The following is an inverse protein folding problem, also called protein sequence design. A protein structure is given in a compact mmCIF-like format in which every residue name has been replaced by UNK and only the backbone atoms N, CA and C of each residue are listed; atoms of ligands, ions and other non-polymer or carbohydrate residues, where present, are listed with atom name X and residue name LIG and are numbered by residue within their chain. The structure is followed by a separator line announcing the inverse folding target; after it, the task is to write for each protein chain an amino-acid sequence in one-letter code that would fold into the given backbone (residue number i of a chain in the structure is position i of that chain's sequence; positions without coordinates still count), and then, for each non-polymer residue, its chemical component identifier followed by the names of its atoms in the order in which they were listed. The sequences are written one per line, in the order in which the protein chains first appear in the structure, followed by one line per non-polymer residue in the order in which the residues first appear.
data_IF_999224817916
#
_entry.id   IF_999224817916
#
_cell.length_a   1.000
_cell.length_b   1.000
_cell.length_c   1.000
_cell.angle_alpha   90.00
_cell.angle_beta   90.00
_cell.angle_gamma   90.00
#
_symmetry.space_group_name_H-M   'P 1'
#
loop_
_entity.id
_entity.type
_entity.pdbx_description
1 polymer ?
#
# COMPACT_ATOMS: atom_id res chain seq x y z
N UNK A 1 -14.41 -37.07 29.75
CA UNK A 1 -14.70 -37.15 28.08
C UNK A 1 -13.20 -37.63 27.56
N UNK A 2 -12.60 -38.80 27.00
CA UNK A 2 -11.63 -38.34 26.00
C UNK A 2 -11.10 -38.13 25.04
N UNK A 3 -11.07 -37.01 24.82
CA UNK A 3 -10.95 -36.49 23.26
C UNK A 3 -9.75 -37.37 22.80
N UNK A 4 -10.07 -38.08 21.61
CA UNK A 4 -9.18 -39.09 21.11
C UNK A 4 -7.73 -37.70 19.79
N UNK A 5 -6.85 -38.21 20.21
CA UNK A 5 -5.54 -38.08 19.99
C UNK A 5 -5.75 -37.55 18.52
N UNK A 6 -6.34 -38.13 17.69
CA UNK A 6 -6.42 -37.69 15.98
C UNK A 6 -7.38 -36.67 16.07
N UNK A 7 -8.32 -35.97 17.00
CA UNK A 7 -9.06 -34.82 16.78
C UNK A 7 -8.25 -33.81 16.93
N UNK A 8 -7.35 -34.06 17.72
CA UNK A 8 -6.43 -33.16 17.83
C UNK A 8 -5.46 -32.78 17.26
N UNK A 9 -4.93 -33.42 16.72
CA UNK A 9 -4.06 -33.29 15.37
C UNK A 9 -4.62 -32.41 14.41
N UNK A 10 -5.91 -33.31 13.52
CA UNK A 10 -6.87 -32.64 12.54
C UNK A 10 -7.11 -30.75 12.95
N UNK A 11 -6.94 -30.54 13.95
CA UNK A 11 -6.82 -29.26 14.37
C UNK A 11 -5.97 -28.46 13.97
N UNK A 12 -4.75 -29.27 14.81
CA UNK A 12 -3.06 -28.35 14.61
C UNK A 12 -2.91 -27.99 13.08
N UNK A 13 -3.04 -29.07 12.14
CA UNK A 13 -2.76 -28.65 10.91
C UNK A 13 -3.92 -27.66 10.14
N UNK A 14 -5.32 -27.82 10.52
CA UNK A 14 -5.95 -26.75 10.22
C UNK A 14 -5.44 -24.49 10.54
N UNK A 15 -4.59 -25.18 11.79
CA UNK A 15 -4.24 -23.87 12.18
C UNK A 15 -2.66 -23.15 12.02
N UNK A 16 -1.95 -24.20 11.67
CA UNK A 16 -0.62 -23.98 11.09
C UNK A 16 -0.83 -23.49 9.36
N UNK A 17 -2.21 -23.91 8.34
CA UNK A 17 -2.57 -23.19 7.10
C UNK A 17 -3.09 -21.79 6.89
N UNK A 18 -3.83 -21.24 8.16
CA UNK A 18 -4.57 -20.13 8.37
C UNK A 18 -3.52 -19.10 8.94
N UNK A 19 -2.47 -19.25 8.63
CA UNK A 19 -1.36 -17.99 8.87
C UNK A 19 -0.25 -17.42 7.23
N UNK A 20 -0.64 -17.97 6.40
CA UNK A 20 -0.02 -17.99 5.24
C UNK A 20 -0.76 -17.61 3.84
N UNK A 21 -2.15 -16.47 4.29
CA UNK A 21 -2.61 -16.28 3.41
C UNK A 21 -2.62 -14.53 3.24
N UNK A 22 -1.48 -13.54 2.84
CA UNK A 22 -2.10 -12.46 2.23
C UNK A 22 -1.04 -11.33 2.22
N UNK A 23 0.48 -12.19 2.71
CA UNK A 23 1.81 -10.86 2.47
C UNK A 23 1.99 -11.20 1.39
N UNK A 24 1.45 -10.55 0.23
CA UNK A 24 1.90 -9.77 -0.91
C UNK A 24 3.47 -9.57 -0.55
N UNK A 25 4.54 -9.82 -1.31
CA UNK A 25 5.87 -9.23 -0.83
C UNK A 25 6.26 -8.14 -1.29
N UNK A 26 6.45 -7.33 -0.96
CA UNK A 26 6.49 -5.46 -1.90
C UNK A 26 7.63 -5.74 -2.55
N UNK A 27 7.48 -5.29 -3.60
CA UNK A 27 8.48 -5.60 -4.88
C UNK A 27 9.50 -4.11 -4.61
N UNK A 28 10.69 -4.06 -4.27
CA UNK A 28 11.42 -2.46 -3.94
C UNK A 28 12.67 -2.76 -4.91
N UNK A 29 12.95 -1.76 -5.44
CA UNK A 29 14.49 -1.12 -6.32
C UNK A 29 14.54 -0.26 -6.35
N UNK A 30 15.96 0.05 -5.75
CA UNK A 30 16.74 0.88 -5.77
C UNK A 30 17.96 1.15 -6.84
N UNK A 31 17.64 2.33 -7.84
CA UNK A 31 18.74 2.40 -9.00
C UNK A 31 19.38 4.05 -8.60
N UNK A 32 20.50 3.83 -7.75
CA UNK A 32 21.68 5.12 -8.34
C UNK A 32 21.57 5.74 -10.19
N UNK A 33 21.54 5.32 -10.24
CA UNK A 33 21.37 5.60 -11.70
C UNK A 33 20.78 6.69 -12.35
N UNK A 34 19.44 6.71 -11.24
CA UNK A 34 18.33 7.50 -11.47
C UNK A 34 18.60 8.79 -10.76
N UNK A 35 19.90 9.62 -9.66
CA UNK A 35 20.09 10.07 -9.04
C UNK A 35 21.21 10.68 -9.62
N UNK A 36 21.88 11.25 -8.94
CA UNK A 36 23.11 12.22 -8.88
C UNK A 36 24.15 11.14 -8.72
N UNK A 37 25.28 12.01 -9.69
CA UNK A 37 26.64 10.82 -9.62
C UNK A 37 27.19 10.99 -7.92
N UNK A 38 27.45 9.42 -7.56
CA UNK A 38 27.74 9.35 -6.60
C UNK A 38 26.81 9.44 -4.97
N UNK A 39 25.11 9.32 -5.48
CA UNK A 39 24.24 8.92 -4.93
C UNK A 39 24.50 7.07 -4.05
N UNK A 40 24.59 7.17 -3.03
CA UNK A 40 24.31 6.35 -1.87
C UNK A 40 23.68 6.41 -0.96
N UNK A 41 23.69 4.92 -0.12
CA UNK A 41 22.55 5.07 1.15
C UNK A 41 23.90 5.48 1.64
N UNK A 42 23.31 6.38 3.05
CA UNK A 42 24.16 6.69 3.68
C UNK A 42 24.72 5.47 5.10
N UNK A 43 26.15 5.56 5.73
CA UNK A 43 26.16 5.21 6.36
C UNK A 43 25.07 4.78 7.84
N UNK A 44 24.48 3.28 7.67
CA UNK A 44 23.87 3.06 8.82
C UNK A 44 22.08 3.44 7.77
N UNK A 45 21.94 3.77 6.90
CA UNK A 45 20.67 3.78 6.24
C UNK A 45 20.22 2.65 4.72
N UNK A 46 19.59 2.47 4.91
CA UNK A 46 18.86 1.23 3.77
C UNK A 46 18.06 2.11 3.07
N UNK A 47 17.34 0.50 1.98
CA UNK A 47 16.18 0.86 1.11
C UNK A 47 14.86 0.98 2.36
N UNK A 48 13.87 1.93 2.25
CA UNK A 48 12.72 2.11 2.47
C UNK A 48 12.06 0.64 2.84
N UNK A 49 11.67 0.58 3.94
CA UNK A 49 10.63 -0.89 4.26
C UNK A 49 8.97 -0.06 4.39
N UNK A 50 8.62 -0.46 3.05
CA UNK A 50 6.97 -0.51 3.83
C UNK A 50 6.06 -1.23 4.09
N UNK A 51 5.19 -0.94 5.35
CA UNK A 51 4.17 -2.19 6.11
C UNK A 51 2.99 -1.61 5.72
N UNK A 52 1.55 -2.69 5.65
CA UNK A 52 0.48 -2.53 5.54
C UNK A 52 0.16 -2.77 7.00
N UNK A 53 -0.84 -2.35 7.61
CA UNK A 53 -1.66 -2.59 8.54
C UNK A 53 -3.00 -1.64 8.76
N UNK A 54 -4.07 -2.44 8.27
CA UNK A 54 -5.65 -2.30 7.74
C UNK A 54 -5.47 -1.53 6.73
N UNK A 55 -6.00 -0.76 6.58
CA UNK A 55 -5.84 0.25 5.22
C UNK A 55 -4.88 1.12 5.38
N UNK A 56 -4.05 1.57 6.09
CA UNK A 56 -2.96 2.13 6.04
C UNK A 56 -1.60 1.44 6.02
N UNK A 57 -1.06 2.18 5.11
CA UNK A 57 0.40 2.16 4.44
C UNK A 57 1.87 2.87 5.31
N UNK A 58 2.55 2.26 6.16
CA UNK A 58 3.92 3.06 6.52
C UNK A 58 5.21 2.86 6.14
N UNK A 59 6.02 3.76 5.10
CA UNK A 59 7.03 3.65 4.84
C UNK A 59 8.82 4.27 5.49
N UNK A 60 9.17 3.07 6.00
CA UNK A 60 10.39 3.82 6.97
C UNK A 60 10.95 5.07 6.40
N UNK A 61 11.92 5.97 6.85
CA UNK A 61 12.26 6.94 6.55
C UNK A 61 13.84 6.56 5.94
N UNK A 62 14.92 6.91 5.10
CA UNK A 62 16.11 6.70 5.12
C UNK A 62 16.63 8.17 4.81
N UNK A 63 18.56 7.99 4.71
CA UNK A 63 19.48 9.09 3.72
C UNK A 63 19.90 8.60 2.70
N UNK A 64 20.35 9.58 2.20
CA UNK A 64 21.04 9.35 0.89
C UNK A 64 22.32 10.46 0.90
N UNK A 65 23.30 9.94 0.73
CA UNK A 65 24.47 10.75 0.64
C UNK A 65 24.90 10.72 -0.94
N UNK A 66 25.96 11.44 -1.36
CA UNK A 66 26.72 12.00 -2.54
C UNK A 66 25.52 12.87 -4.18
N UNK A 67 24.81 13.10 -3.21
CA UNK A 67 23.61 13.65 -3.97
C UNK A 67 23.63 15.23 -4.74
N UNK A 68 24.83 15.67 -3.98
CA UNK A 68 25.53 17.20 -4.17
C UNK A 68 24.16 18.21 -3.93
N UNK A 69 23.90 19.06 -4.95
CA UNK A 69 22.74 20.02 -3.96
C UNK A 69 21.33 19.70 -5.06
N UNK A 70 21.69 18.77 -5.08
CA UNK A 70 20.12 17.88 -5.94
C UNK A 70 19.03 17.60 -5.14
N UNK A 71 17.75 18.52 -5.31
CA UNK A 71 16.82 17.69 -4.21
C UNK A 71 15.84 16.63 -4.67
N UNK A 72 15.25 16.60 -3.94
CA UNK A 72 14.22 15.44 -4.51
C UNK A 72 12.42 15.42 -4.18
N UNK A 73 11.61 14.75 -4.51
CA UNK A 73 10.11 14.66 -4.31
C UNK A 73 10.39 12.82 -3.86
N UNK A 74 9.70 13.27 -2.93
CA UNK A 74 9.59 11.54 -1.81
C UNK A 74 7.95 11.78 -2.12
N UNK A 75 7.05 10.38 -2.56
CA UNK A 75 5.72 10.32 -3.15
C UNK A 75 5.29 9.00 -2.07
N UNK A 76 4.11 8.46 -1.40
CA UNK A 76 3.82 7.17 -1.02
C UNK A 76 2.24 7.83 -1.44
N UNK A 77 1.81 6.54 -2.56
CA UNK A 77 0.22 6.29 -2.95
C UNK A 77 -0.37 5.33 -2.55
N UNK A 78 -1.54 5.12 -2.07
CA UNK A 78 -2.11 3.86 -1.78
C UNK A 78 -4.03 4.03 -3.10
N UNK A 79 -3.94 2.78 -3.58
CA UNK A 79 -5.07 2.81 -4.13
C UNK A 79 -6.37 1.51 -3.57
N UNK A 80 -6.76 2.13 -2.80
CA UNK A 80 -8.27 1.02 -2.95
C UNK A 80 -8.90 0.50 -4.15
N UNK A 81 -9.12 -0.53 -4.40
CA UNK A 81 -9.55 -1.56 -5.74
C UNK A 81 -11.17 -2.19 -4.60
N UNK A 82 -12.00 -0.98 -4.65
CA UNK A 82 -12.76 -1.66 -3.78
C UNK A 82 -14.27 -2.50 -5.13
N UNK A 83 -14.49 -3.49 -4.90
CA UNK A 83 -15.63 -4.58 -5.27
C UNK A 83 -16.89 -4.82 -4.64
N UNK A 84 -17.54 -5.07 -5.63
CA UNK A 84 -19.01 -5.18 -4.60
C UNK A 84 -20.44 -4.89 -5.42
N UNK A 85 -21.56 -5.41 -5.16
CA UNK A 85 -22.67 -6.13 -5.86
C UNK A 85 -24.03 -5.08 -5.13
N UNK A 86 -24.81 -4.89 -6.17
CA UNK A 86 -25.95 -4.43 -5.54
C UNK A 86 -27.36 -5.49 -5.76
N UNK A 87 -27.82 -4.84 -4.46
CA UNK A 87 -29.24 -6.25 -4.35
C UNK A 87 -30.48 -5.51 -4.36
N UNK A 88 -31.59 -6.12 -5.07
CA UNK A 88 -32.95 -5.22 -5.26
C UNK A 88 -33.64 -5.99 -4.04
N UNK A 89 -34.49 -4.98 -3.41
CA UNK A 89 -35.38 -5.37 -2.55
C UNK A 89 -36.10 -6.30 -2.77
N UNK A 90 -36.63 -6.24 -3.64
CA UNK A 90 -38.04 -7.24 -4.45
C UNK A 90 -37.33 -8.59 -4.16
N UNK A 91 -36.33 -8.88 -4.31
CA UNK A 91 -35.45 -10.83 -3.80
C UNK A 91 -34.33 -9.88 -3.45
N UNK A 92 -34.10 -10.22 -2.35
CA UNK A 92 -32.81 -9.80 -1.41
C UNK A 92 -31.86 -10.56 -1.90
N UNK A 93 -32.21 -12.11 -2.54
CA UNK A 93 -31.32 -13.10 -3.06
C UNK A 93 -30.74 -12.80 -4.48
N UNK A 94 -31.28 -11.66 -4.92
CA UNK A 94 -30.88 -11.34 -6.71
C UNK A 94 -29.80 -10.30 -6.87
N UNK A 95 -28.57 -10.32 -6.55
CA UNK A 95 -27.84 -9.67 -7.27
C UNK A 95 -27.80 -9.10 -8.45
N UNK A 96 -28.29 -8.20 -9.14
CA UNK A 96 -28.54 -7.35 -10.18
C UNK A 96 -26.98 -6.58 -10.67
N UNK A 97 -26.52 -6.21 -9.97
CA UNK A 97 -25.72 -5.11 -10.75
C UNK A 97 -24.23 -5.12 -9.92
N UNK A 98 -22.94 -5.57 -10.45
CA UNK A 98 -21.53 -5.11 -9.79
C UNK A 98 -21.34 -4.29 -9.75
N UNK A 99 -20.28 -3.61 -9.18
CA UNK A 99 -19.29 -2.55 -9.13
C UNK A 99 -17.59 -2.91 -8.92
N UNK A 100 -17.15 -2.01 -9.25
CA UNK A 100 -16.10 -2.01 -9.21
C UNK A 100 -15.56 -0.61 -9.48
N UNK A 101 -14.73 -0.16 -8.36
CA UNK A 101 -13.88 1.29 -7.99
C UNK A 101 -12.66 1.52 -7.55
N UNK A 102 -11.56 2.44 -8.04
CA UNK A 102 -10.55 2.60 -7.55
C UNK A 102 -10.34 3.89 -6.94
N UNK A 103 -10.16 3.88 -5.66
CA UNK A 103 -10.07 5.43 -4.96
C UNK A 103 -8.52 5.17 -4.26
N UNK A 104 -8.04 6.70 -4.66
CA UNK A 104 -5.98 6.99 -4.55
C UNK A 104 -5.97 8.13 -3.84
N UNK A 105 -5.14 7.76 -2.81
CA UNK A 105 -4.77 8.80 -1.56
C UNK A 105 -3.49 9.07 -1.98
N UNK A 106 -2.75 9.75 -1.32
CA UNK A 106 -1.23 10.11 -1.30
C UNK A 106 -0.75 11.31 -0.64
N UNK A 107 0.47 11.09 -0.24
CA UNK A 107 1.21 12.08 0.24
C UNK A 107 2.44 12.70 -0.99
N UNK A 108 3.29 13.55 -0.64
CA UNK A 108 3.78 14.15 -1.46
C UNK A 108 4.78 14.92 -0.88
N UNK A 109 6.12 15.07 -1.15
CA UNK A 109 7.01 16.49 -0.12
C UNK A 109 8.17 16.72 -1.24
N UNK A 110 8.37 17.72 -0.85
CA UNK A 110 9.64 18.39 -1.78
C UNK A 110 10.81 17.79 -0.51
N UNK A 111 11.91 17.55 -1.06
CA UNK A 111 13.20 17.59 -0.16
C UNK A 111 14.29 18.25 -0.84
N UNK A 112 14.86 19.01 -0.03
CA UNK A 112 16.08 19.56 0.10
C UNK A 112 17.07 19.23 0.50
N UNK A 113 18.28 19.17 -0.27
CA UNK A 113 19.85 17.98 -0.16
C UNK A 113 19.90 19.45 1.12
N UNK A 114 20.79 18.82 2.09
CA UNK A 114 21.50 19.47 3.15
C UNK A 114 22.88 19.41 2.95
N UNK A 115 23.51 20.47 3.65
CA UNK A 115 25.01 21.22 3.20
C UNK A 115 25.87 19.29 3.46
N UNK A 116 26.70 19.24 2.73
CA UNK A 116 27.12 18.12 2.32
C UNK A 116 26.89 16.79 1.64
N UNK A 117 26.03 17.31 0.68
CA UNK A 117 25.33 16.35 -0.51
C UNK A 117 24.27 15.37 0.33
N UNK A 118 23.96 15.62 1.24
CA UNK A 118 23.08 14.86 2.11
C UNK A 118 21.66 15.17 1.91
N UNK A 119 20.47 14.19 1.48
CA UNK A 119 19.21 13.88 1.43
C UNK A 119 18.78 13.40 2.77
N UNK A 120 18.01 13.98 3.68
CA UNK A 120 17.29 13.21 4.46
C UNK A 120 15.38 13.13 4.00
N UNK A 121 15.49 11.17 3.94
CA UNK A 121 14.27 11.39 4.06
C UNK A 121 13.27 10.69 4.69
N UNK A 122 12.19 11.17 4.87
CA UNK A 122 11.82 11.37 6.29
C UNK A 122 10.71 10.27 6.19
N UNK A 123 10.17 9.10 6.89
CA UNK A 123 9.07 7.68 6.95
C UNK A 123 7.93 8.83 6.27
N UNK A 124 7.01 8.23 5.21
CA UNK A 124 5.57 8.32 4.77
C UNK A 124 4.69 7.52 5.41
N UNK A 125 3.29 8.32 5.77
CA UNK A 125 2.55 7.25 6.19
C UNK A 125 1.05 7.63 5.16
N UNK A 126 0.21 7.23 4.79
CA UNK A 126 -0.63 7.26 4.23
C UNK A 126 -2.31 6.21 4.47
N UNK A 127 -2.96 6.38 4.21
CA UNK A 127 -4.59 5.33 4.12
C UNK A 127 -5.21 5.05 3.19
N UNK A 128 -5.39 4.05 2.66
CA UNK A 128 -6.51 4.24 1.16
C UNK A 128 -7.82 4.11 1.77
N UNK A 129 -8.91 3.89 1.49
CA UNK A 129 -10.39 3.80 1.87
C UNK A 129 -10.77 2.24 1.78
N UNK A 130 -11.58 2.62 3.15
CA UNK A 130 -11.88 1.94 3.92
C UNK A 130 -13.27 1.38 3.30
N UNK A 131 -13.97 0.23 3.72
CA UNK A 131 -15.44 -0.41 3.22
C UNK A 131 -16.35 0.42 3.75
N UNK A 132 -16.45 0.42 4.77
CA UNK A 132 -17.09 1.95 5.74
C UNK A 132 -17.47 2.80 4.88
N UNK A 133 -16.24 3.76 4.92
CA UNK A 133 -15.79 5.17 4.21
C UNK A 133 -16.26 4.90 2.71
N UNK A 134 -15.54 4.33 1.92
CA UNK A 134 -16.85 3.94 0.59
C UNK A 134 -18.20 4.02 0.71
N UNK A 135 -18.75 2.80 1.12
CA UNK A 135 -20.34 2.43 1.76
C UNK A 135 -21.05 4.12 1.73
N UNK A 136 -19.74 4.93 2.60
CA UNK A 136 -20.92 6.46 3.06
C UNK A 136 -20.65 7.33 2.05
N UNK A 137 -20.42 7.21 1.03
CA UNK A 137 -20.21 7.59 -0.31
C UNK A 137 -20.90 7.01 -1.66
N UNK A 138 -20.73 5.91 -1.37
CA UNK A 138 -21.39 5.06 -2.80
C UNK A 138 -22.96 4.69 -3.03
N UNK A 139 -23.41 4.65 -4.11
CA UNK A 139 -24.82 4.40 -4.59
C UNK A 139 -25.19 3.54 -5.66
N UNK A 140 -26.32 2.69 -5.36
CA UNK A 140 -26.57 1.92 -6.04
C UNK A 140 -27.15 2.98 -7.28
N UNK A 141 -26.79 2.50 -8.83
CA UNK A 141 -28.01 3.04 -9.65
C UNK A 141 -28.90 3.02 -9.45
N UNK A 142 -30.07 2.14 -8.76
CA UNK A 142 -31.53 2.53 -8.30
C UNK A 142 -31.07 3.10 -6.86
N UNK A 143 -31.63 3.42 -6.31
CA UNK A 143 -31.57 4.24 -4.96
C UNK A 143 -32.56 3.09 -3.91
N UNK A 144 -33.01 2.27 -4.20
CA UNK A 144 -34.10 1.25 -3.71
C UNK A 144 -32.70 0.20 -3.44
N UNK A 145 -31.95 0.15 -4.30
CA UNK A 145 -31.34 -1.23 -4.15
C UNK A 145 -29.94 -1.09 -2.84
N UNK A 146 -29.34 -1.94 -2.31
CA UNK A 146 -28.56 -2.14 -1.41
C UNK A 146 -26.82 -2.21 -1.48
N UNK A 147 -26.33 -1.61 -1.39
CA UNK A 147 -24.85 -1.78 -1.47
C UNK A 147 -23.87 -3.26 -0.77
N UNK A 148 -23.20 -3.90 -1.35
CA UNK A 148 -22.23 -5.15 -0.99
C UNK A 148 -21.38 -5.09 -1.15
N UNK A 149 -20.24 -4.64 -0.32
CA UNK A 149 -18.52 -4.90 -0.85
C UNK A 149 -18.22 -6.18 -0.56
N UNK A 150 -17.89 -6.97 -1.57
CA UNK A 150 -17.39 -8.52 -1.96
C UNK A 150 -15.69 -8.21 -1.52
N UNK A 151 -15.20 -7.35 -2.08
CA UNK A 151 -14.06 -7.23 -2.02
C UNK A 151 -13.00 -5.45 -1.76
N UNK A 152 -12.35 -5.70 -0.87
CA UNK A 152 -11.26 -3.96 -0.88
C UNK A 152 -10.16 -4.50 -0.75
N UNK A 153 -9.51 -4.54 -2.11
CA UNK A 153 -7.66 -4.72 -2.20
C UNK A 153 -7.03 -3.76 -2.40
N UNK A 154 -6.23 -3.34 -1.54
CA UNK A 154 -5.26 -2.28 -1.30
C UNK A 154 -3.72 -2.60 -2.26
N UNK A 155 -3.32 -2.05 -2.78
CA UNK A 155 -1.70 -1.62 -3.58
C UNK A 155 -1.49 -0.20 -3.16
N UNK A 156 0.04 -0.17 -2.96
CA UNK A 156 0.70 1.31 -3.17
C UNK A 156 2.00 1.23 -3.85
N UNK A 157 1.87 2.58 -4.27
CA UNK A 157 3.45 2.79 -5.06
C UNK A 157 4.19 4.19 -3.77
N UNK A 158 5.56 3.74 -3.60
CA UNK A 158 6.42 4.92 -2.99
C UNK A 158 7.52 5.00 -3.85
N UNK A 159 7.62 6.39 -3.99
CA UNK A 159 8.79 6.49 -4.69
C UNK A 159 9.79 7.80 -4.45
N UNK A 160 10.61 7.62 -4.57
CA UNK A 160 11.54 8.95 -4.35
C UNK A 160 12.14 9.16 -5.81
N UNK A 161 12.31 10.66 -6.13
CA UNK A 161 12.52 10.84 -7.78
C UNK A 161 13.58 12.31 -7.46
N UNK A 162 14.69 12.16 -7.75
CA UNK A 162 15.43 13.44 -7.83
C UNK A 162 15.27 14.58 -9.08
N UNK A 163 15.40 15.72 -8.46
CA UNK A 163 15.35 16.57 -9.29
C UNK A 163 16.20 16.88 -10.53
N UNK A 164 15.37 16.77 -12.06
CA UNK A 164 16.42 16.58 -12.96
C UNK A 164 16.38 15.32 -13.52
N UNK A 165 15.92 14.24 -12.88
CA UNK A 165 15.59 12.55 -13.20
C UNK A 165 13.98 12.47 -13.64
N UNK A 166 14.18 11.78 -14.67
CA UNK A 166 12.17 11.70 -15.08
C UNK A 166 11.92 10.25 -14.41
N UNK A 167 12.51 9.00 -14.13
CA UNK A 167 13.11 8.18 -13.20
C UNK A 167 12.91 8.12 -11.51
N UNK A 168 12.29 7.21 -11.36
CA UNK A 168 12.72 7.33 -9.25
C UNK A 168 14.27 6.30 -9.07
N UNK A 169 15.03 6.84 -8.20
CA UNK A 169 16.05 6.33 -8.01
C UNK A 169 15.76 5.31 -6.76
N UNK A 170 14.34 5.29 -5.86
CA UNK A 170 13.50 4.04 -5.19
C UNK A 170 12.10 4.29 -5.66
N UNK A 171 11.91 2.61 -5.83
CA UNK A 171 10.33 2.61 -6.05
C UNK A 171 10.15 1.34 -5.64
N UNK A 172 9.13 1.55 -4.75
CA UNK A 172 8.07 0.00 -3.53
C UNK A 172 7.17 0.34 -4.01
N UNK A 173 6.87 -1.05 -4.61
CA UNK A 173 5.48 -1.54 -4.87
C UNK A 173 4.83 -2.43 -4.21
N UNK A 174 2.97 -2.56 -3.65
CA UNK A 174 3.17 -3.68 -2.56
C UNK A 174 1.23 -3.87 -2.84
#
# INVERSE_FOLDING_TARGET
MKLSLRRVLTLFVAMLFALATGMTAAHAVTNFNNAPPGAHYAKGSAEPICTVSGTTVTCTGTQIAGVGNTNATVELKVTSTISGVCHNPGSKSKVVEPFSRSVTTETSSELTSTKNGRLVVPSQTTAGTSTEDFLATFTCPNPNWTPEVTSNVLSYEYSLTFAGFTEPAILIEG
#
